data_IF_166957623251
#
_entry.id   IF_166957623251
#
_cell.length_a   1.000
_cell.length_b   1.000
_cell.length_c   1.000
_cell.angle_alpha   90.00
_cell.angle_beta   90.00
_cell.angle_gamma   90.00
#
_symmetry.space_group_name_H-M   'P 1'
#
loop_
_entity.id
_entity.type
_entity.pdbx_description
1 polymer ?
#
# COMPACT_ATOMS: atom_id res chain seq x y z
N UNK A 1 61.14 21.84 1.90
CA UNK A 1 59.58 22.15 0.52
C UNK A 1 58.83 22.04 1.31
N UNK A 2 57.84 22.52 2.18
CA UNK A 2 56.66 22.28 3.00
C UNK A 2 55.71 22.68 1.82
N UNK A 3 54.31 21.99 1.65
CA UNK A 3 53.41 21.68 0.87
C UNK A 3 52.14 22.56 1.33
N UNK A 4 52.19 23.44 0.64
CA UNK A 4 50.96 24.03 1.08
C UNK A 4 49.56 23.15 1.25
N UNK A 5 48.69 23.58 2.03
CA UNK A 5 47.62 23.01 2.54
C UNK A 5 46.19 23.18 1.38
N UNK A 6 46.17 22.22 0.68
CA UNK A 6 45.06 22.15 -0.17
C UNK A 6 43.45 22.65 0.35
N UNK A 7 42.95 24.15 -0.04
CA UNK A 7 41.92 24.89 0.04
C UNK A 7 40.89 23.59 -0.42
N UNK A 8 40.21 22.77 0.43
CA UNK A 8 38.73 21.86 0.03
C UNK A 8 37.90 23.02 0.04
N UNK A 9 37.77 23.04 -1.80
CA UNK A 9 36.58 23.60 -2.66
C UNK A 9 35.45 22.63 -1.87
N UNK A 10 34.72 23.65 -1.47
CA UNK A 10 33.12 22.77 -0.30
C UNK A 10 32.48 23.24 -1.54
N UNK A 11 32.50 22.19 -2.95
CA UNK A 11 31.41 22.06 -3.65
C UNK A 11 29.98 22.50 -3.04
N UNK A 12 29.56 23.68 -3.65
CA UNK A 12 28.07 23.96 -2.98
C UNK A 12 27.04 22.34 -2.93
N UNK A 13 26.00 21.69 -2.26
CA UNK A 13 25.72 20.62 -2.73
C UNK A 13 24.37 20.91 -3.71
N UNK A 14 24.10 22.49 -4.22
CA UNK A 14 23.32 23.16 -5.10
C UNK A 14 23.66 23.14 -6.59
N UNK A 15 24.94 22.80 -6.81
CA UNK A 15 25.65 22.68 -7.97
C UNK A 15 25.55 20.63 -7.84
N UNK A 16 25.35 20.10 -7.40
CA UNK A 16 24.66 18.97 -7.54
C UNK A 16 23.70 18.13 -7.77
N UNK A 17 23.18 19.45 -8.32
CA UNK A 17 21.31 19.23 -8.53
C UNK A 17 21.55 19.53 -10.03
N UNK A 18 22.47 19.25 -11.05
CA UNK A 18 23.14 19.41 -12.73
C UNK A 18 22.00 19.33 -13.71
N UNK A 19 20.83 18.14 -13.39
CA UNK A 19 19.94 17.61 -14.18
C UNK A 19 18.96 17.38 -13.38
N UNK A 20 18.22 18.19 -12.48
CA UNK A 20 17.27 18.28 -11.74
C UNK A 20 15.97 17.78 -12.07
N UNK A 21 15.75 17.70 -13.60
CA UNK A 21 14.76 17.45 -14.51
C UNK A 21 14.40 15.81 -14.67
N UNK A 22 16.08 15.31 -15.11
CA UNK A 22 15.67 13.68 -14.90
C UNK A 22 15.65 13.04 -13.87
N UNK A 23 16.66 13.49 -12.46
CA UNK A 23 16.58 12.52 -11.31
C UNK A 23 15.05 12.92 -10.67
N UNK A 24 14.39 13.92 -10.80
CA UNK A 24 12.77 14.46 -10.20
C UNK A 24 11.87 13.70 -11.08
N UNK A 25 11.75 13.71 -12.72
CA UNK A 25 11.02 12.51 -12.94
C UNK A 25 11.49 11.10 -12.89
N UNK A 26 12.33 10.90 -12.60
CA UNK A 26 12.46 9.17 -11.85
C UNK A 26 11.56 9.27 -10.72
N UNK A 27 12.70 9.72 -9.96
CA UNK A 27 12.08 9.53 -8.72
C UNK A 27 10.41 10.04 -8.79
N UNK A 28 9.64 11.03 -8.95
CA UNK A 28 8.13 11.08 -9.13
C UNK A 28 8.03 10.26 -9.77
N UNK A 29 8.54 8.93 -10.79
CA UNK A 29 7.53 8.29 -11.50
C UNK A 29 7.26 7.05 -10.01
N UNK A 30 8.51 6.81 -10.00
CA UNK A 30 9.02 5.80 -9.06
C UNK A 30 7.85 5.96 -7.62
N UNK A 31 7.77 7.01 -6.82
CA UNK A 31 7.12 7.49 -5.45
C UNK A 31 5.67 7.74 -5.87
N UNK A 32 5.27 7.76 -7.24
CA UNK A 32 4.22 7.95 -7.75
C UNK A 32 3.37 7.12 -7.83
N UNK A 33 4.14 5.25 -8.44
CA UNK A 33 3.78 4.19 -8.35
C UNK A 33 3.83 3.76 -7.26
N UNK A 34 4.85 4.12 -6.70
CA UNK A 34 4.61 3.26 -4.73
C UNK A 34 3.66 4.10 -3.94
N UNK A 35 2.88 5.29 -4.49
CA UNK A 35 1.72 5.81 -3.33
C UNK A 35 0.93 5.13 -3.86
N UNK A 36 0.45 4.83 -5.33
CA UNK A 36 -0.91 4.45 -5.93
C UNK A 36 -1.25 3.03 -5.59
N UNK A 37 0.67 1.88 -5.19
CA UNK A 37 0.08 0.50 -5.03
C UNK A 37 -0.41 0.81 -3.53
N UNK A 38 0.12 1.19 -3.12
CA UNK A 38 0.18 1.79 -1.37
C UNK A 38 -1.15 2.27 -0.95
N UNK A 39 -1.82 3.26 -1.66
CA UNK A 39 -3.31 3.30 -1.52
C UNK A 39 -4.15 2.05 -1.50
N UNK A 40 -3.85 1.59 -3.20
CA UNK A 40 -4.32 0.74 -3.61
C UNK A 40 -4.56 -0.81 -2.98
N UNK A 41 -3.20 -1.28 -1.92
CA UNK A 41 -3.60 -2.32 -0.74
C UNK A 41 -3.95 -1.72 0.43
N UNK A 42 -3.72 -0.30 0.59
CA UNK A 42 -4.99 0.24 1.90
C UNK A 42 -5.96 0.93 2.04
N UNK A 43 -6.57 0.32 0.46
CA UNK A 43 -8.03 0.62 0.61
C UNK A 43 -8.25 -0.62 0.64
N UNK A 44 -8.09 -2.02 0.30
CA UNK A 44 -7.99 -3.19 -0.15
C UNK A 44 -8.27 -3.58 1.38
N UNK A 45 -6.70 -3.41 2.01
CA UNK A 45 -6.65 -3.89 3.83
C UNK A 45 -7.99 -3.08 4.16
N UNK A 46 -8.31 -2.18 3.94
CA UNK A 46 -9.01 -1.55 5.10
C UNK A 46 -10.56 -1.80 4.75
N UNK A 47 -10.84 -2.67 3.60
CA UNK A 47 -12.29 -3.11 3.54
C UNK A 47 -12.39 -4.65 3.91
N UNK A 48 -11.13 -5.37 3.94
CA UNK A 48 -10.81 -6.60 4.61
C UNK A 48 -11.40 -6.56 6.12
N UNK A 49 -10.92 -5.29 6.61
CA UNK A 49 -10.71 -4.91 8.12
C UNK A 49 -12.11 -4.22 8.68
N UNK A 50 -12.93 -4.05 8.11
CA UNK A 50 -14.36 -3.35 8.08
C UNK A 50 -15.28 -4.72 8.20
N UNK A 51 -14.63 -5.59 7.03
CA UNK A 51 -15.47 -7.06 7.44
C UNK A 51 -15.31 -7.84 8.21
N UNK A 52 -14.19 -7.52 8.66
CA UNK A 52 -14.28 -8.58 10.07
C UNK A 52 -14.39 -7.92 11.46
N UNK A 53 -14.34 -6.63 11.43
CA UNK A 53 -14.82 -5.68 12.52
C UNK A 53 -16.35 -5.70 12.97
N UNK A 54 -16.92 -5.67 12.00
CA UNK A 54 -18.93 -6.02 12.10
C UNK A 54 -18.67 -7.30 12.49
N UNK A 55 -18.29 -8.45 12.19
CA UNK A 55 -18.87 -9.87 12.94
C UNK A 55 -18.65 -10.14 14.88
N UNK A 56 -17.14 -9.08 14.78
CA UNK A 56 -16.76 -9.02 16.25
C UNK A 56 -17.98 -8.10 17.29
N UNK A 57 -17.94 -7.28 16.64
CA UNK A 57 -19.13 -6.36 17.33
C UNK A 57 -20.23 -7.17 17.28
N UNK A 58 -20.95 -7.28 16.52
CA UNK A 58 -22.03 -8.64 16.38
C UNK A 58 -22.06 -9.66 17.82
N UNK A 59 -21.25 -10.17 17.19
CA UNK A 59 -20.81 -11.30 18.38
C UNK A 59 -20.70 -10.74 20.09
N UNK A 60 -20.14 -9.77 20.25
CA UNK A 60 -20.05 -8.72 21.88
C UNK A 60 -21.34 -8.10 21.96
N UNK A 61 -22.16 -7.83 20.98
CA UNK A 61 -23.51 -7.33 21.41
C UNK A 61 -24.51 -8.23 21.30
N UNK A 62 -23.96 -9.55 20.77
CA UNK A 62 -25.26 -10.75 20.74
C UNK A 62 -25.15 -11.54 22.31
N UNK A 63 -24.14 -10.86 23.14
CA UNK A 63 -23.73 -11.57 24.55
C UNK A 63 -25.15 -11.08 25.62
N UNK A 64 -26.25 -11.81 25.91
CA UNK A 64 -27.49 -10.82 26.65
C UNK A 64 -26.61 -10.40 28.10
N UNK A 65 -27.19 -9.23 28.58
CA UNK A 65 -27.43 -9.13 29.99
C UNK A 65 -28.15 -9.99 30.62
N UNK A 66 -28.21 -10.16 31.81
CA UNK A 66 -29.45 -10.64 32.88
C UNK A 66 -30.42 -9.34 32.65
N UNK A 67 -31.60 -9.86 32.39
CA UNK A 67 -32.77 -8.80 32.62
C UNK A 67 -33.20 -8.56 33.45
N UNK A 68 -33.57 -7.40 33.94
CA UNK A 68 -33.88 -6.71 35.07
C UNK A 68 -35.71 -7.05 35.41
N UNK A 69 -35.69 -7.94 36.24
CA UNK A 69 -37.20 -8.32 36.89
C UNK A 69 -38.14 -6.65 36.61
N UNK A 70 -39.37 -7.09 35.62
CA UNK A 70 -40.28 -6.48 35.72
C UNK A 70 -41.04 -6.57 37.08
N UNK A 71 -40.71 -5.08 37.56
CA UNK A 71 -42.20 -4.81 38.49
C UNK A 71 -43.32 -4.98 38.19
N UNK A 72 -43.83 -6.32 37.92
CA UNK A 72 -45.19 -6.61 37.63
C UNK A 72 -46.14 -6.55 38.66
N UNK A 73 -47.02 -5.61 38.50
CA UNK A 73 -48.30 -5.37 39.63
C UNK A 73 -48.62 -6.92 39.91
N UNK A 74 -48.69 -7.18 41.50
CA UNK A 74 -49.33 -8.33 41.76
C UNK A 74 -50.53 -9.28 41.31
N UNK A 75 -51.52 -8.46 40.49
CA UNK A 75 -52.71 -8.81 39.70
C UNK A 75 -52.58 -10.01 39.18
N UNK A 76 -51.05 -10.59 38.20
CA UNK A 76 -51.08 -11.51 37.40
C UNK A 76 -50.76 -12.54 37.05
N UNK A 77 -49.87 -13.34 38.68
CA UNK A 77 -49.60 -14.34 38.77
C UNK A 77 -50.48 -15.12 39.68
N UNK A 78 -51.60 -14.92 39.64
CA UNK A 78 -52.82 -15.85 39.66
C UNK A 78 -53.16 -16.80 38.37
N UNK A 79 -52.69 -16.52 37.30
CA UNK A 79 -53.29 -16.67 36.08
C UNK A 79 -52.19 -17.41 35.20
N UNK A 80 -51.54 -17.99 35.85
CA UNK A 80 -50.99 -19.48 34.92
C UNK A 80 -51.53 -20.50 34.64
N UNK A 81 -51.76 -20.36 33.63
CA UNK A 81 -52.74 -21.35 32.75
C UNK A 81 -51.81 -22.56 33.19
N UNK A 82 -52.10 -23.58 33.68
CA UNK A 82 -51.90 -24.97 33.91
C UNK A 82 -50.61 -25.48 32.56
N UNK A 83 -49.39 -25.74 32.50
CA UNK A 83 -48.87 -26.22 31.21
C UNK A 83 -49.49 -27.83 30.44
N UNK A 84 -50.50 -27.10 29.12
CA UNK A 84 -51.07 -28.30 28.75
C UNK A 84 -50.07 -29.24 27.86
N UNK A 85 -49.77 -30.30 28.64
CA UNK A 85 -48.88 -31.29 28.70
C UNK A 85 -49.54 -31.98 27.08
N UNK A 86 -48.89 -31.57 25.91
CA UNK A 86 -49.37 -32.11 24.85
C UNK A 86 -48.51 -33.72 24.54
N UNK A 87 -48.71 -34.62 24.35
CA UNK A 87 -48.02 -36.01 24.33
C UNK A 87 -46.97 -35.78 23.04
N UNK A 88 -45.92 -35.97 23.31
CA UNK A 88 -44.90 -36.23 22.63
C UNK A 88 -45.19 -37.40 21.52
N UNK A 89 -44.53 -38.19 20.52
CA UNK A 89 -44.63 -39.26 20.11
C UNK A 89 -43.55 -39.55 19.44
N UNK A 90 -42.63 -40.49 19.75
CA UNK A 90 -41.46 -40.95 19.18
C UNK A 90 -40.55 -40.64 19.95
N UNK A 91 -40.05 -41.17 21.17
CA UNK A 91 -38.46 -41.51 21.33
C UNK A 91 -37.72 -42.60 20.34
N UNK A 92 -37.17 -41.92 19.45
CA UNK A 92 -35.89 -42.52 18.78
C UNK A 92 -34.69 -42.26 18.58
N UNK A 93 -34.10 -43.34 20.12
CA UNK A 93 -33.05 -43.31 20.09
C UNK A 93 -31.46 -42.54 19.40
N UNK A 94 -31.20 -41.62 19.68
CA UNK A 94 -29.85 -40.63 19.13
C UNK A 94 -28.75 -42.36 18.62
N UNK A 95 -28.59 -42.03 17.55
CA UNK A 95 -26.88 -43.24 17.20
C UNK A 95 -25.62 -42.71 18.08
N UNK A 96 -24.84 -43.53 17.67
CA UNK A 96 -23.35 -43.00 18.59
C UNK A 96 -22.68 -42.24 18.37
N UNK A 97 -21.59 -41.24 19.06
CA UNK A 97 -21.02 -40.20 18.69
C UNK A 97 -19.38 -41.13 17.96
N UNK A 98 -19.14 -40.11 17.04
CA UNK A 98 -17.66 -40.12 16.12
C UNK A 98 -16.69 -40.27 17.30
N UNK A 99 -15.72 -40.72 18.01
CA UNK A 99 -14.67 -40.45 18.76
C UNK A 99 -13.88 -39.61 17.80
N UNK A 100 -13.78 -38.49 18.73
CA UNK A 100 -12.63 -37.63 18.31
C UNK A 100 -10.80 -37.65 17.81
N UNK A 101 -10.70 -37.38 16.89
CA UNK A 101 -9.11 -37.73 16.26
C UNK A 101 -7.78 -36.99 17.18
N UNK A 102 -7.34 -38.30 17.62
CA UNK A 102 -6.12 -37.83 18.41
C UNK A 102 -5.40 -36.63 17.84
N UNK A 103 -4.44 -35.95 18.91
CA UNK A 103 -3.36 -34.58 18.45
C UNK A 103 -2.27 -35.43 18.27
N UNK A 104 -1.92 -34.62 16.82
CA UNK A 104 -0.83 -34.96 16.09
C UNK A 104 0.58 -34.88 16.83
N UNK A 105 1.94 -35.84 16.54
CA UNK A 105 2.91 -36.08 17.31
C UNK A 105 3.71 -34.71 17.18
N UNK A 106 4.85 -34.28 17.80
CA UNK A 106 5.87 -33.52 17.14
C UNK A 106 6.94 -34.27 16.57
N UNK A 107 7.25 -33.23 15.50
CA UNK A 107 8.05 -33.51 13.85
C UNK A 107 9.19 -33.46 14.46
N UNK A 108 10.24 -34.51 13.94
CA UNK A 108 11.65 -34.19 14.38
C UNK A 108 12.31 -33.14 13.39
N UNK A 109 14.06 -32.50 13.70
CA UNK A 109 14.01 -31.76 13.34
C UNK A 109 15.18 -32.26 11.98
N UNK A 110 15.43 -32.04 10.69
CA UNK A 110 16.47 -32.13 9.43
C UNK A 110 16.36 -32.96 8.16
N UNK A 111 17.39 -31.50 7.34
CA UNK A 111 17.91 -31.82 6.23
C UNK A 111 16.60 -31.24 5.34
N UNK A 112 16.95 -30.38 4.22
CA UNK A 112 17.94 -29.93 3.43
C UNK A 112 18.00 -30.24 2.23
N UNK A 113 17.54 -29.83 0.90
CA UNK A 113 18.30 -30.02 -0.35
C UNK A 113 17.76 -28.70 -1.18
N UNK A 114 18.55 -28.87 -1.64
CA UNK A 114 18.90 -27.51 -3.49
C UNK A 114 18.34 -28.20 -4.00
N UNK A 115 17.99 -26.83 -5.39
CA UNK A 115 17.72 -27.68 -6.35
C UNK A 115 16.35 -26.22 -7.55
N UNK A 116 16.74 -25.01 -8.12
CA UNK A 116 17.32 -25.05 -9.36
C UNK A 116 16.01 -26.22 -10.18
N UNK A 117 15.64 -24.62 -11.41
CA UNK A 117 15.10 -25.22 -12.49
C UNK A 117 13.74 -24.28 -13.08
N UNK A 118 14.16 -23.77 -13.72
CA UNK A 118 13.27 -23.51 -15.19
C UNK A 118 11.92 -23.33 -15.31
N UNK A 119 11.72 -21.95 -15.90
CA UNK A 119 10.57 -21.94 -17.13
C UNK A 119 9.07 -22.23 -17.64
N UNK A 120 8.40 -21.35 -17.23
CA UNK A 120 6.99 -21.77 -18.03
C UNK A 120 6.10 -20.44 -18.08
N UNK A 121 6.04 -19.43 -19.11
CA UNK A 121 5.02 -19.63 -20.02
C UNK A 121 4.07 -20.20 -20.49
N UNK A 122 3.03 -19.64 -20.81
CA UNK A 122 1.15 -19.47 -20.74
C UNK A 122 0.49 -18.56 -20.26
N UNK A 123 0.13 -17.55 -21.04
CA UNK A 123 -1.11 -17.19 -22.18
C UNK A 123 -2.48 -17.52 -21.36
N UNK A 124 -3.74 -17.06 -22.07
CA UNK A 124 -4.65 -17.00 -22.08
C UNK A 124 -5.58 -16.98 -20.60
N UNK A 125 -6.49 -16.18 -20.90
CA UNK A 125 -7.77 -15.95 -19.70
C UNK A 125 -8.92 -14.59 -19.95
N UNK A 126 -9.38 -14.65 -21.06
CA UNK A 126 -10.48 -14.09 -22.09
C UNK A 126 -11.63 -14.49 -21.12
N UNK A 127 -12.29 -13.18 -20.99
CA UNK A 127 -13.66 -12.78 -20.64
C UNK A 127 -14.18 -12.34 -19.06
N UNK A 128 -14.92 -11.65 -19.15
CA UNK A 128 -16.30 -11.30 -19.96
C UNK A 128 -17.58 -9.85 -19.53
N UNK A 129 -17.75 -9.41 -20.60
CA UNK A 129 -19.15 -8.08 -20.52
C UNK A 129 -19.39 -8.36 -19.56
N UNK A 130 -19.76 -7.54 -18.70
CA UNK A 130 -21.51 -7.93 -17.95
C UNK A 130 -22.28 -6.33 -17.93
N UNK A 131 -23.30 -6.81 -18.67
CA UNK A 131 -24.40 -5.25 -18.85
C UNK A 131 -25.68 -5.55 -17.78
N UNK A 132 -25.91 -4.65 -16.84
CA UNK A 132 -27.18 -4.32 -16.27
C UNK A 132 -27.28 -3.33 -15.87
N UNK A 133 -28.39 -2.34 -15.70
CA UNK A 133 -30.05 -3.00 -16.07
C UNK A 133 -30.75 -1.37 -16.00
N UNK A 134 -31.53 -1.06 -16.72
CA UNK A 134 -32.02 0.35 -16.05
C UNK A 134 -33.06 0.09 -15.17
N UNK A 135 -33.43 1.15 -14.21
CA UNK A 135 -34.48 1.35 -13.56
C UNK A 135 -35.30 2.60 -13.36
N UNK A 136 -35.83 2.76 -13.99
CA UNK A 136 -36.80 3.98 -13.87
C UNK A 136 -37.79 3.88 -13.08
N UNK A 137 -38.90 4.85 -12.63
CA UNK A 137 -40.56 4.15 -12.04
C UNK A 137 -40.08 5.75 -10.78
N UNK A 138 -40.50 6.64 -11.26
CA UNK A 138 -42.14 7.49 -11.80
C UNK A 138 -42.97 6.86 -10.61
N UNK A 139 -43.89 8.42 -10.40
CA UNK A 139 -44.98 8.30 -10.12
C UNK A 139 -45.52 8.17 -8.76
N UNK A 140 -46.34 9.38 -8.52
CA UNK A 140 -47.85 9.15 -7.49
C UNK A 140 -47.80 10.39 -6.05
N UNK A 141 -48.37 11.55 -7.41
CA UNK A 141 -49.02 12.35 -6.43
C UNK A 141 -50.28 11.81 -5.96
N UNK A 142 -51.34 11.98 -5.00
CA UNK A 142 -52.50 11.24 -4.81
C UNK A 142 -53.14 11.95 -4.07
N UNK A 143 -54.12 13.04 -3.94
CA UNK A 143 -55.78 13.58 -3.06
C UNK A 143 -56.28 12.64 -3.30
N UNK A 144 -57.03 12.77 -2.04
CA UNK A 144 -58.22 12.61 -1.84
C UNK A 144 -59.26 13.00 -0.45
N UNK A 145 -59.43 14.20 -0.10
CA UNK A 145 -60.97 14.24 -0.29
C UNK A 145 -61.87 12.78 0.81
N UNK A 146 -62.72 13.69 2.01
CA UNK A 146 -63.48 13.25 2.37
C UNK A 146 -64.79 12.79 1.20
N UNK A 147 -65.57 12.11 1.67
CA UNK A 147 -66.72 12.47 3.01
C UNK A 147 -67.21 11.24 3.82
N UNK A 148 -67.75 11.56 4.63
CA UNK A 148 -68.93 10.79 5.93
C UNK A 148 -69.53 9.35 5.41
N UNK A 149 -69.71 8.33 6.54
CA UNK A 149 -71.22 7.91 7.00
C UNK A 149 -70.73 7.77 8.36
N UNK A 150 -72.10 7.85 9.27
CA UNK A 150 -71.80 7.20 10.58
C UNK A 150 -72.16 6.32 10.86
N UNK A 151 -71.78 5.88 12.77
CA UNK A 151 -72.32 5.25 12.94
C UNK A 151 -72.17 5.65 14.79
N UNK A 152 -73.65 5.14 15.60
CA UNK A 152 -73.88 5.84 16.36
C UNK A 152 -73.10 5.54 17.81
N UNK A 153 -72.84 6.32 18.48
CA UNK A 153 -71.69 6.39 19.73
C UNK A 153 -72.49 5.47 20.85
N UNK A 154 -72.21 4.22 21.26
CA UNK A 154 -72.54 3.57 22.10
C UNK A 154 -72.30 4.15 23.78
N UNK A 155 -72.92 4.91 23.81
CA UNK A 155 -72.85 5.50 25.44
C UNK A 155 -72.67 4.29 26.41
N UNK A 156 -71.62 3.41 26.53
CA UNK A 156 -71.34 3.01 27.46
C UNK A 156 -71.57 3.65 29.21
N UNK A 157 -72.73 3.49 29.78
CA UNK A 157 -72.95 4.00 30.78
C UNK A 157 -72.41 3.15 31.74
N UNK A 158 -71.02 3.66 31.90
CA UNK A 158 -70.63 3.27 33.46
C UNK A 158 -72.02 4.25 34.49
N UNK A 159 -72.00 3.49 35.24
CA UNK A 159 -72.45 3.13 37.07
C UNK A 159 -71.55 3.50 37.75
N UNK A 160 -71.05 4.60 38.43
CA UNK A 160 -70.56 4.85 38.62
C UNK A 160 -70.91 4.67 40.52
N UNK A 161 -71.32 3.50 40.97
CA UNK A 161 -71.18 2.90 42.15
C UNK A 161 -70.76 3.73 43.13
N UNK A 162 -71.04 4.84 44.30
CA UNK A 162 -70.39 5.19 45.24
C UNK A 162 -70.05 4.28 46.16
N UNK A 163 -69.35 3.05 45.64
CA UNK A 163 -68.82 1.79 46.89
C UNK A 163 -67.31 2.57 46.74
N UNK A 164 -67.19 3.23 48.09
CA UNK A 164 -66.01 3.39 48.76
C UNK A 164 -64.93 2.34 48.23
N UNK A 165 -64.03 2.11 47.45
CA UNK A 165 -62.85 1.45 47.30
C UNK A 165 -61.98 1.61 48.27
N UNK A 166 -62.02 1.62 49.36
CA UNK A 166 -60.65 1.60 50.54
C UNK A 166 -59.52 0.73 49.39
N UNK A 167 -59.03 1.22 48.30
CA UNK A 167 -57.21 1.00 48.01
C UNK A 167 -56.69 0.92 49.08
N UNK A 168 -56.73 -0.33 49.85
CA UNK A 168 -55.54 -0.21 50.97
C UNK A 168 -54.36 -0.35 49.73
N UNK A 169 -53.19 1.01 49.64
CA UNK A 169 -52.21 0.39 48.89
C UNK A 169 -51.17 -0.60 49.45
N UNK A 170 -51.58 -2.00 48.60
CA UNK A 170 -50.80 -3.15 48.73
C UNK A 170 -49.70 -2.91 48.40
N UNK A 171 -48.50 -2.59 48.77
CA UNK A 171 -47.13 -2.00 49.28
C UNK A 171 -46.43 -3.06 47.72
N UNK A 172 -45.82 -2.41 46.64
CA UNK A 172 -45.76 -3.69 46.22
C UNK A 172 -44.29 -4.45 46.60
N UNK A 173 -44.67 -5.58 46.86
CA UNK A 173 -43.49 -7.06 47.38
C UNK A 173 -42.26 -6.61 46.24
N UNK A 174 -41.27 -6.15 46.62
CA UNK A 174 -40.14 -6.11 46.08
C UNK A 174 -39.50 -7.45 46.50
N UNK A 175 -38.89 -8.50 45.18
CA UNK A 175 -38.37 -9.36 45.55
C UNK A 175 -36.92 -9.16 46.13
N UNK A 176 -36.48 -9.84 47.37
CA UNK A 176 -34.99 -9.75 48.06
C UNK A 176 -33.48 -10.16 46.97
N UNK A 177 -34.21 -10.48 45.68
CA UNK A 177 -32.74 -10.12 44.58
C UNK A 177 -32.85 -9.26 43.64
N UNK A 178 -33.78 -8.68 43.75
CA UNK A 178 -34.41 -7.33 42.93
C UNK A 178 -32.91 -6.09 42.97
N UNK A 179 -32.09 -5.97 44.02
CA UNK A 179 -31.25 -5.34 43.93
C UNK A 179 -29.87 -6.07 43.37
N UNK A 180 -30.09 -7.10 43.77
CA UNK A 180 -28.41 -7.57 43.00
C UNK A 180 -28.67 -8.16 41.93
N UNK A 181 -29.97 -8.45 41.04
CA UNK A 181 -30.19 -8.59 39.59
C UNK A 181 -29.78 -7.32 39.01
N UNK A 182 -30.47 -6.55 39.31
CA UNK A 182 -30.44 -4.54 38.89
C UNK A 182 -28.90 -4.27 39.07
N UNK A 183 -27.98 -4.53 39.93
CA UNK A 183 -26.65 -3.98 39.93
C UNK A 183 -25.97 -5.22 38.76
N UNK A 184 -26.46 -6.40 39.42
CA UNK A 184 -25.62 -7.25 38.02
C UNK A 184 -26.24 -6.86 36.17
N UNK A 185 -27.07 -6.30 35.75
CA UNK A 185 -27.74 -6.09 34.73
C UNK A 185 -26.45 -4.47 34.69
N UNK A 186 -26.50 -3.16 35.47
CA UNK A 186 -25.95 -2.72 35.30
C UNK A 186 -23.98 -2.89 34.92
N UNK A 187 -23.92 -3.49 36.23
CA UNK A 187 -22.45 -4.06 35.75
C UNK A 187 -22.32 -4.72 34.64
N UNK A 188 -23.02 -5.50 34.04
CA UNK A 188 -22.61 -6.29 32.85
C UNK A 188 -22.56 -5.09 31.99
N UNK A 189 -23.78 -4.03 31.68
CA UNK A 189 -23.82 -3.06 30.47
C UNK A 189 -22.50 -2.10 30.54
N UNK A 190 -22.11 -2.41 31.70
CA UNK A 190 -20.31 -1.03 32.16
C UNK A 190 -19.07 -2.00 31.54
N UNK A 191 -19.08 -2.85 31.48
CA UNK A 191 -18.44 -3.94 30.69
C UNK A 191 -18.32 -4.17 29.46
N UNK A 192 -19.87 -4.16 29.27
CA UNK A 192 -19.73 -4.27 27.37
C UNK A 192 -19.15 -3.21 26.89
N UNK A 193 -19.75 -1.87 27.53
CA UNK A 193 -19.38 -0.34 26.76
C UNK A 193 -17.91 -0.13 27.10
N UNK A 194 -17.06 -0.29 28.21
CA UNK A 194 -15.97 -0.73 28.16
C UNK A 194 -15.11 -1.43 26.86
N UNK A 195 -15.63 -2.58 26.71
CA UNK A 195 -15.09 -3.63 26.07
C UNK A 195 -15.25 -2.81 23.93
N UNK A 196 -16.37 -1.83 23.73
CA UNK A 196 -16.13 -1.32 22.75
C UNK A 196 -15.75 -0.91 22.77
N UNK A 197 -15.11 0.93 23.82
CA UNK A 197 -14.24 1.67 23.78
C UNK A 197 -12.78 1.30 23.67
N UNK A 198 -12.51 0.08 24.19
CA UNK A 198 -11.09 -0.53 23.46
C UNK A 198 -10.83 -1.12 22.61
N UNK A 199 -12.35 -1.53 22.14
CA UNK A 199 -12.15 -1.74 20.60
C UNK A 199 -12.13 -0.41 19.68
N UNK A 200 -12.49 0.32 19.58
CA UNK A 200 -12.88 1.51 18.75
C UNK A 200 -11.25 1.96 19.18
N UNK A 201 -10.38 2.61 20.23
CA UNK A 201 -9.52 2.64 20.60
C UNK A 201 -8.17 1.87 20.21
N UNK A 202 -8.21 0.74 20.16
CA UNK A 202 -7.40 -0.26 19.25
C UNK A 202 -7.47 -0.12 17.51
N UNK A 203 -8.76 0.01 17.39
CA UNK A 203 -8.85 -0.15 15.61
C UNK A 203 -8.25 1.22 15.37
N UNK A 204 -8.12 2.52 16.09
CA UNK A 204 -7.43 3.76 15.88
C UNK A 204 -6.36 3.90 15.97
N UNK A 205 -5.87 2.94 17.03
CA UNK A 205 -4.19 3.03 17.20
C UNK A 205 -3.52 2.16 16.00
N UNK A 206 -4.63 0.91 15.60
CA UNK A 206 -3.85 0.09 14.29
C UNK A 206 -3.81 0.84 12.98
N UNK A 207 -4.57 1.40 12.81
CA UNK A 207 -4.61 2.61 11.84
C UNK A 207 -3.53 3.23 12.05
N UNK A 208 -3.28 4.21 13.01
CA UNK A 208 -2.34 5.27 13.16
C UNK A 208 -0.99 4.39 13.01
N UNK A 209 -0.58 3.10 13.04
CA UNK A 209 0.50 2.31 13.34
C UNK A 209 0.95 2.05 11.79
N UNK A 210 -0.68 1.80 10.78
CA UNK A 210 -0.02 1.36 9.35
C UNK A 210 0.26 2.59 8.69
N UNK A 211 -0.43 3.37 8.85
CA UNK A 211 -0.39 4.62 8.44
C UNK A 211 1.34 5.40 8.37
N UNK A 212 1.68 5.20 9.98
CA UNK A 212 3.15 5.66 10.33
C UNK A 212 4.22 4.50 9.20
N UNK A 213 3.93 3.40 9.54
CA UNK A 213 4.89 2.70 9.08
C UNK A 213 5.05 2.76 7.65
N UNK A 214 3.41 2.68 6.67
CA UNK A 214 3.79 2.74 5.14
C UNK A 214 4.24 4.21 5.20
N UNK A 215 4.15 5.44 5.76
CA UNK A 215 4.89 6.44 5.31
C UNK A 215 6.59 6.46 5.66
N UNK A 216 6.37 5.94 6.67
CA UNK A 216 7.97 5.66 6.89
C UNK A 216 8.61 4.50 5.77
N UNK A 217 7.91 3.61 5.31
CA UNK A 217 8.29 2.54 4.24
C UNK A 217 8.85 3.68 3.07
N UNK A 218 7.59 4.58 2.39
CA UNK A 218 7.65 5.30 1.33
C UNK A 218 8.82 6.58 1.35
N UNK A 219 9.04 7.09 2.45
CA UNK A 219 9.94 8.18 2.94
C UNK A 219 11.52 7.23 2.53
N UNK A 220 11.59 6.69 3.75
CA UNK A 220 12.96 5.27 3.23
C UNK A 220 13.34 4.67 1.78
N UNK A 221 12.47 4.14 1.07
CA UNK A 221 12.48 4.21 -0.23
C UNK A 221 13.00 5.74 -1.20
N UNK A 222 12.20 6.70 -1.12
CA UNK A 222 12.54 7.68 -1.58
C UNK A 222 13.67 8.04 -1.44
N UNK A 223 14.52 8.19 0.08
CA UNK A 223 15.65 8.75 -0.05
C UNK A 223 16.28 7.77 0.01
N UNK A 224 16.29 6.17 -0.42
CA UNK A 224 17.20 4.98 -1.13
C UNK A 224 17.29 5.35 -2.75
N UNK A 225 16.07 5.70 -3.14
CA UNK A 225 16.15 5.81 -4.93
C UNK A 225 17.05 7.16 -5.12
N UNK A 226 17.30 8.16 -3.93
CA UNK A 226 17.95 9.93 -4.62
C UNK A 226 19.24 9.16 -4.21
N UNK A 227 19.62 8.47 -3.21
CA UNK A 227 20.99 7.96 -2.82
C UNK A 227 21.78 7.17 -4.11
N UNK A 228 20.77 6.39 -4.36
CA UNK A 228 21.11 4.90 -5.92
C UNK A 228 21.46 5.52 -7.06
N UNK A 229 20.46 6.92 -7.40
CA UNK A 229 20.00 7.48 -8.49
C UNK A 229 21.16 8.78 -8.66
N UNK A 230 22.00 9.35 -7.75
CA UNK A 230 22.87 9.46 -7.44
C UNK A 230 24.35 8.85 -7.93
N UNK A 231 24.55 7.45 -7.32
CA UNK A 231 25.73 6.25 -7.57
C UNK A 231 25.55 6.11 -9.02
N UNK A 232 24.85 6.31 -9.91
CA UNK A 232 24.55 5.61 -11.29
C UNK A 232 24.44 7.12 -11.78
N UNK A 233 23.63 7.71 -11.71
CA UNK A 233 23.68 8.91 -12.76
C UNK A 233 24.73 9.73 -13.00
N UNK A 234 25.86 10.12 -12.52
CA UNK A 234 26.76 10.46 -12.38
C UNK A 234 27.61 10.11 -12.94
N UNK A 235 28.18 8.66 -13.42
CA UNK A 235 29.41 8.33 -14.15
C UNK A 235 28.62 8.26 -15.55
N UNK A 236 27.45 8.20 -15.71
CA UNK A 236 26.81 7.90 -16.94
C UNK A 236 26.73 9.06 -17.76
N UNK A 237 26.21 9.82 -17.24
CA UNK A 237 25.90 11.61 -17.49
C UNK A 237 27.74 11.74 -18.10
N UNK A 238 28.77 11.42 -17.43
CA UNK A 238 30.11 11.77 -17.64
C UNK A 238 30.69 11.09 -18.68
N UNK A 239 30.14 9.73 -18.93
CA UNK A 239 30.06 8.73 -20.41
C UNK A 239 29.54 9.74 -21.68
N UNK A 240 28.21 10.07 -21.45
CA UNK A 240 27.58 10.82 -22.69
C UNK A 240 28.31 11.59 -23.00
N UNK A 241 28.53 12.67 -21.88
CA UNK A 241 29.92 13.89 -22.37
C UNK A 241 30.74 13.45 -23.13
N UNK A 242 31.97 12.44 -22.90
CA UNK A 242 33.11 12.14 -23.28
C UNK A 242 32.67 11.48 -25.06
N UNK A 243 31.47 10.50 -25.08
CA UNK A 243 30.65 10.33 -26.24
C UNK A 243 30.63 11.58 -27.01
N UNK A 244 29.59 12.08 -26.44
CA UNK A 244 29.48 13.32 -27.73
C UNK A 244 30.95 14.41 -28.12
N UNK A 245 31.74 14.27 -27.30
CA UNK A 245 33.18 14.84 -27.81
C UNK A 245 33.48 14.10 -28.69
N UNK A 246 33.76 12.52 -28.41
CA UNK A 246 34.03 12.03 -29.94
C UNK A 246 33.58 11.61 -30.86
N UNK A 247 32.19 12.33 -31.15
CA UNK A 247 31.61 12.09 -32.06
C UNK A 247 31.12 13.34 -32.97
N UNK A 248 31.96 14.49 -32.06
CA UNK A 248 32.48 15.92 -32.41
C UNK A 248 34.13 15.80 -33.29
N UNK A 249 34.16 14.61 -32.80
CA UNK A 249 35.82 14.88 -33.43
C UNK A 249 36.78 14.69 -31.97
N UNK A 250 36.20 15.40 -30.60
CA UNK A 250 37.28 16.13 -29.94
C UNK A 250 37.75 14.46 -29.16
N UNK A 251 38.52 14.44 -28.60
CA UNK A 251 39.63 13.06 -27.83
C UNK A 251 40.06 13.37 -26.60
N UNK A 252 39.53 14.60 -25.75
CA UNK A 252 39.97 14.83 -24.34
C UNK A 252 40.55 13.60 -23.78
N UNK A 253 41.23 14.60 -22.10
CA UNK A 253 42.07 13.60 -21.43
C UNK A 253 40.66 13.08 -20.57
N UNK A 254 40.11 12.13 -20.36
CA UNK A 254 39.63 11.44 -20.04
C UNK A 254 39.83 11.33 -18.08
N UNK A 255 39.29 11.81 -17.57
CA UNK A 255 39.74 11.93 -16.15
C UNK A 255 38.87 10.83 -14.87
N UNK A 256 39.47 10.19 -14.05
CA UNK A 256 39.29 9.19 -13.23
C UNK A 256 37.77 9.60 -12.74
N UNK A 257 36.87 8.15 -12.11
CA UNK A 257 35.52 8.36 -11.58
C UNK A 257 35.76 8.47 -10.29
N UNK A 258 34.45 9.03 -9.56
CA UNK A 258 34.52 9.41 -7.96
C UNK A 258 34.31 7.98 -6.98
N UNK A 259 35.56 8.09 -5.85
CA UNK A 259 35.34 6.66 -5.36
C UNK A 259 34.02 6.51 -4.58
N UNK A 260 33.34 4.80 -4.87
CA UNK A 260 32.43 4.78 -4.55
C UNK A 260 31.02 5.19 -5.29
N UNK A 261 31.34 5.52 -6.42
CA UNK A 261 30.18 5.27 -7.59
C UNK A 261 29.90 3.10 -7.93
N UNK A 262 29.13 3.21 -8.90
CA UNK A 262 28.40 1.95 -9.28
C UNK A 262 29.49 1.27 -10.06
N UNK A 263 29.29 2.59 -10.80
CA UNK A 263 29.69 1.89 -12.46
C UNK A 263 31.26 2.52 -12.70
N UNK A 264 32.60 2.32 -11.68
CA UNK A 264 33.82 2.31 -12.20
C UNK A 264 34.07 0.89 -12.95
N UNK A 265 33.53 0.14 -12.44
CA UNK A 265 34.27 -1.04 -13.86
C UNK A 265 33.90 -0.79 -15.22
N UNK A 266 32.77 -0.71 -15.60
CA UNK A 266 32.17 0.28 -16.54
C UNK A 266 32.94 1.05 -17.27
N UNK A 267 33.20 1.99 -16.46
CA UNK A 267 33.96 3.59 -16.61
C UNK A 267 35.42 3.12 -17.26
N UNK A 268 35.61 1.72 -16.50
CA UNK A 268 37.46 1.66 -16.80
C UNK A 268 37.47 0.49 -17.98
N UNK A 269 36.72 0.11 -18.45
CA UNK A 269 36.47 -0.26 -20.09
C UNK A 269 36.15 1.18 -20.86
N UNK A 270 35.10 1.79 -20.52
CA UNK A 270 35.06 2.92 -21.56
C UNK A 270 36.18 3.59 -21.47
N UNK A 271 37.24 3.76 -20.38
CA UNK A 271 38.76 4.74 -20.68
C UNK A 271 39.52 3.84 -21.43
N UNK A 272 39.27 2.62 -21.10
CA UNK A 272 40.43 1.34 -22.10
C UNK A 272 39.76 1.66 -23.36
N UNK A 273 39.02 1.48 -24.08
CA UNK A 273 38.23 1.86 -25.18
C UNK A 273 38.36 3.16 -25.73
N UNK A 274 38.35 4.17 -25.26
CA UNK A 274 38.51 5.62 -25.39
C UNK A 274 40.36 5.60 -25.57
N UNK A 275 41.07 5.04 -24.85
CA UNK A 275 42.47 5.40 -25.07
C UNK A 275 43.44 4.16 -26.13
N UNK A 276 42.22 3.38 -26.67
CA UNK A 276 42.34 2.75 -27.95
C UNK A 276 42.50 3.19 -29.15
N UNK A 277 40.74 4.18 -29.00
CA UNK A 277 40.66 5.18 -30.58
C UNK A 277 41.94 6.56 -30.35
N UNK A 278 42.38 6.85 -29.34
CA UNK A 278 43.08 7.81 -29.78
C UNK A 278 44.33 7.39 -30.09
N UNK A 279 44.83 6.13 -29.03
CA UNK A 279 46.23 5.52 -30.00
C UNK A 279 46.16 5.55 -31.31
N UNK A 280 44.72 4.94 -31.99
CA UNK A 280 44.59 4.67 -33.64
C UNK A 280 44.37 5.94 -34.01
N UNK A 281 43.69 7.06 -33.45
CA UNK A 281 43.88 8.70 -34.17
C UNK A 281 45.61 9.01 -34.40
N UNK A 282 46.03 8.75 -33.42
CA UNK A 282 47.57 9.34 -33.18
C UNK A 282 47.91 8.25 -34.29
N UNK A 283 48.12 6.98 -33.98
CA UNK A 283 49.09 6.31 -35.27
C UNK A 283 48.72 6.42 -36.80
N UNK A 284 47.71 6.85 -36.99
CA UNK A 284 46.98 7.33 -38.23
C UNK A 284 47.65 8.83 -38.42
N UNK A 285 47.88 9.26 -38.01
CA UNK A 285 48.53 11.10 -37.90
C UNK A 285 49.90 10.76 -38.12
N UNK A 286 50.55 9.91 -37.64
CA UNK A 286 51.77 9.85 -37.75
C UNK A 286 52.00 8.99 -39.51
N UNK A 287 51.08 8.00 -39.91
CA UNK A 287 51.26 7.43 -40.94
C UNK A 287 51.13 8.46 -42.16
N UNK A 288 49.92 9.59 -41.87
CA UNK A 288 50.00 10.45 -42.45
C UNK A 288 51.17 11.46 -42.74
N UNK A 289 51.86 11.71 -41.66
CA UNK A 289 53.02 13.08 -41.53
C UNK A 289 54.08 11.96 -42.86
N UNK A 290 54.35 10.83 -42.59
CA UNK A 290 55.56 9.60 -42.92
C UNK A 290 54.74 9.63 -44.48
N UNK A 291 53.74 9.54 -44.98
CA UNK A 291 53.19 10.05 -46.27
C UNK A 291 53.39 11.39 -46.99
N UNK A 292 53.18 12.36 -46.29
CA UNK A 292 53.42 13.72 -46.50
C UNK A 292 55.13 14.13 -47.01
N UNK A 293 55.91 13.74 -45.72
CA UNK A 293 57.28 13.41 -45.64
C UNK A 293 57.89 12.67 -47.20
N UNK A 294 57.53 11.57 -47.55
CA UNK A 294 57.74 11.00 -48.82
C UNK A 294 57.68 11.55 -50.14
N UNK A 295 56.44 11.98 -50.34
CA UNK A 295 55.87 12.90 -51.11
C UNK A 295 56.52 13.99 -51.54
N UNK A 296 56.83 14.59 -50.77
CA UNK A 296 57.58 15.86 -50.73
C UNK A 296 59.35 15.44 -51.07
N UNK A 297 59.70 14.41 -50.41
CA UNK A 297 61.37 14.18 -50.85
C UNK A 297 60.88 13.36 -52.85
N UNK A 298 59.74 12.92 -53.12
CA UNK A 298 59.87 13.07 -54.33
C UNK A 298 59.48 13.95 -55.35
N UNK A 299 59.11 15.06 -54.66
CA UNK A 299 59.10 16.30 -55.74
C UNK A 299 57.74 16.50 -56.07
N UNK A 300 56.83 16.01 -55.03
CA UNK A 300 55.39 15.98 -55.31
C UNK A 300 54.32 17.05 -54.26
N UNK A 301 55.77 17.74 -54.04
CA UNK A 301 55.17 18.79 -52.39
C UNK A 301 53.69 19.49 -52.98
N UNK A 302 53.99 19.74 -54.27
CA UNK A 302 52.53 21.08 -54.68
C UNK A 302 51.46 20.48 -55.16
N UNK A 303 51.28 19.15 -55.49
CA UNK A 303 50.68 18.39 -56.10
C UNK A 303 49.44 18.84 -55.05
N UNK A 304 48.01 19.15 -55.33
CA UNK A 304 46.65 19.73 -54.26
C UNK A 304 46.34 18.62 -53.86
N UNK A 305 47.06 16.86 -53.93
CA UNK A 305 46.60 16.19 -53.07
C UNK A 305 47.51 16.12 -51.93
N UNK A 306 48.81 16.66 -51.99
CA UNK A 306 49.42 16.18 -50.61
C UNK A 306 49.23 17.86 -49.90
N UNK A 307 48.72 18.75 -50.60
CA UNK A 307 48.46 20.39 -49.64
C UNK A 307 46.80 19.22 -49.30
N UNK A 308 45.92 18.00 -49.39
CA UNK A 308 44.73 18.31 -49.06
C UNK A 308 44.80 17.27 -48.02
N UNK A 309 46.12 16.45 -48.03
CA UNK A 309 46.84 15.71 -46.57
C UNK A 309 46.91 16.46 -45.54
N UNK A 310 47.79 17.20 -45.92
CA UNK A 310 48.19 18.77 -44.73
C UNK A 310 46.96 19.35 -44.03
N UNK A 311 45.60 19.44 -44.54
CA UNK A 311 44.86 19.92 -44.14
C UNK A 311 44.24 18.87 -43.69
N UNK A 312 44.12 17.47 -43.88
CA UNK A 312 43.47 16.91 -42.73
C UNK A 312 44.43 16.37 -41.96
N UNK A 313 46.17 16.42 -41.54
CA UNK A 313 46.63 16.28 -40.65
C UNK A 313 45.97 17.48 -39.76
N UNK A 314 46.39 18.74 -40.38
CA UNK A 314 45.57 19.81 -39.23
C UNK A 314 44.49 19.65 -38.80
N UNK A 315 43.37 19.05 -39.57
CA UNK A 315 42.21 18.49 -38.46
C UNK A 315 42.01 17.63 -37.30
N UNK A 316 42.97 16.40 -37.66
CA UNK A 316 43.25 15.65 -36.85
C UNK A 316 44.24 15.84 -35.81
N UNK A 317 45.04 16.39 -36.15
CA UNK A 317 45.85 16.80 -34.86
C UNK A 317 45.16 17.56 -33.75
N UNK A 318 44.48 18.80 -34.20
CA UNK A 318 43.37 19.47 -33.87
C UNK A 318 42.19 18.89 -32.97
N UNK A 319 41.66 17.54 -33.20
CA UNK A 319 41.07 16.98 -32.67
C UNK A 319 42.00 15.68 -31.19
N UNK A 320 42.99 15.87 -30.87
CA UNK A 320 43.89 14.99 -29.78
C UNK A 320 44.19 16.12 -28.87
N UNK A 321 44.32 17.94 -29.29
CA UNK A 321 44.35 18.64 -28.10
C UNK A 321 43.12 18.93 -27.28
#
# INVERSE_FOLDING_TARGET
MTAAPQKNYKRSWKNLLINKRYQLRFTLFMVGLSTVLMAGLGIWVMKVANETTTVSMASVRGTPCPKIPALTDPSDDDLAPAPMKLPQPGEASPPATPADPAPPAPEPPWAGNDKAGDAASGSAGSASVGSASAGSGSGGSGSADEPADGEAPRRAKVQIDESTMEMTPTAPKVPADFAAKVVGHYTCEMKLAGKIDSLENGRELILWVLIGTGLLLVLGLAIYGIKMTHKVAGPLFKVSLYLAKMKDGRFDKVWNLRKGDQLVDFYDHFKTAHAGVVQMQKDDIAKIKDVIAAAEAAGAGDNATVVELRELLARKEKSIE
#
